data_IF_095407933607
#
_entry.id   IF_095407933607
#
_cell.length_a   1.000
_cell.length_b   1.000
_cell.length_c   1.000
_cell.angle_alpha   90.00
_cell.angle_beta   90.00
_cell.angle_gamma   90.00
#
_symmetry.space_group_name_H-M   'P 1'
#
loop_
_entity.id
_entity.type
_entity.pdbx_description
1 polymer ?
#
# COMPACT_ATOMS: atom_id res chain seq x y z
N UNK A 1 19.27 12.55 8.48
CA UNK A 1 18.25 12.73 8.48
C UNK A 1 17.24 11.29 9.15
N UNK A 2 17.29 10.40 9.14
CA UNK A 2 15.94 9.39 9.31
C UNK A 2 16.29 8.57 10.67
N UNK A 3 17.73 8.54 10.72
CA UNK A 3 18.02 8.26 12.41
C UNK A 3 18.26 9.37 13.11
N UNK A 4 18.57 10.60 12.86
CA UNK A 4 18.38 11.78 13.60
C UNK A 4 16.95 12.40 13.79
N UNK A 5 16.05 11.82 12.98
CA UNK A 5 14.19 11.86 13.62
C UNK A 5 13.85 10.99 14.73
N UNK A 6 14.34 10.00 14.38
CA UNK A 6 14.07 8.82 15.66
C UNK A 6 15.32 9.34 17.07
N UNK A 7 16.36 9.98 16.99
CA UNK A 7 17.80 9.79 18.45
C UNK A 7 17.03 11.47 18.90
N UNK A 8 16.73 12.00 17.80
CA UNK A 8 16.48 13.85 18.77
C UNK A 8 15.05 14.52 18.21
N UNK A 9 14.46 13.43 18.76
CA UNK A 9 12.91 13.72 18.82
C UNK A 9 12.44 15.39 18.91
N UNK A 10 12.90 15.28 19.99
CA UNK A 10 12.41 16.63 21.12
C UNK A 10 12.87 18.13 19.86
N UNK A 11 14.25 18.25 19.60
CA UNK A 11 14.53 18.87 19.03
C UNK A 11 13.86 18.90 17.86
N UNK A 12 13.11 17.83 16.63
CA UNK A 12 12.67 17.86 15.70
C UNK A 12 11.19 18.37 16.01
N UNK A 13 10.51 17.91 16.80
CA UNK A 13 9.40 18.38 17.47
C UNK A 13 8.65 18.52 18.08
N UNK A 14 9.67 19.89 18.87
CA UNK A 14 10.00 20.61 20.34
C UNK A 14 8.37 20.94 20.44
N UNK A 15 7.60 21.37 19.75
CA UNK A 15 5.58 21.36 20.36
C UNK A 15 5.23 20.04 20.52
N UNK A 16 5.56 19.58 19.96
CA UNK A 16 4.63 17.82 20.12
C UNK A 16 5.79 16.42 20.38
N UNK A 17 6.37 17.03 21.40
CA UNK A 17 7.62 15.92 22.21
C UNK A 17 7.15 14.88 22.56
N UNK A 18 5.78 14.66 23.55
CA UNK A 18 4.73 13.83 23.72
C UNK A 18 4.33 12.78 22.76
N UNK A 19 3.96 13.20 21.62
CA UNK A 19 3.04 12.45 20.24
C UNK A 19 4.50 11.77 20.01
N UNK A 20 5.66 12.36 19.21
CA UNK A 20 6.80 12.16 18.71
C UNK A 20 7.16 10.77 19.26
N UNK A 21 6.94 10.91 20.97
CA UNK A 21 7.57 10.05 21.66
C UNK A 21 6.71 8.56 21.34
N UNK A 22 5.32 8.67 22.07
CA UNK A 22 4.49 8.07 21.48
C UNK A 22 4.90 7.29 20.27
N UNK A 23 4.43 8.05 18.84
CA UNK A 23 4.45 7.55 17.95
C UNK A 23 5.48 6.72 17.12
N UNK A 24 7.01 7.19 17.92
CA UNK A 24 8.38 6.69 17.40
C UNK A 24 8.81 5.46 18.37
N UNK A 25 8.50 5.79 19.90
CA UNK A 25 8.91 4.89 20.50
C UNK A 25 7.95 3.48 20.86
N UNK A 26 6.98 3.46 21.37
CA UNK A 26 5.91 3.09 21.57
C UNK A 26 5.65 1.57 20.45
N UNK A 27 5.55 2.01 19.09
CA UNK A 27 4.71 1.41 17.89
C UNK A 27 6.13 1.09 16.81
N UNK A 28 6.88 1.74 16.47
CA UNK A 28 8.12 1.79 15.31
C UNK A 28 9.02 0.91 16.22
N UNK A 29 9.94 1.61 16.79
CA UNK A 29 10.86 0.89 18.02
C UNK A 29 11.09 -0.12 18.70
N UNK A 30 9.75 -0.71 19.13
CA UNK A 30 9.16 -1.83 20.16
C UNK A 30 9.26 -2.95 18.49
N UNK A 31 8.93 -2.92 17.38
CA UNK A 31 8.99 -3.86 16.00
C UNK A 31 10.25 -3.85 15.81
N UNK A 32 11.13 -3.03 15.58
CA UNK A 32 12.39 -2.49 15.46
C UNK A 32 13.31 -3.32 16.24
N UNK A 33 13.06 -3.37 17.38
CA UNK A 33 13.92 -4.00 18.34
C UNK A 33 13.49 -5.63 18.83
N UNK A 34 12.07 -5.98 18.03
CA UNK A 34 11.41 -7.24 18.12
C UNK A 34 12.00 -8.02 17.20
N UNK A 35 12.75 -7.36 15.75
CA UNK A 35 12.95 -7.98 14.34
C UNK A 35 14.39 -7.76 14.80
N UNK A 36 14.83 -7.27 15.40
CA UNK A 36 16.46 -7.09 15.42
C UNK A 36 16.91 -8.10 16.45
N UNK A 37 16.02 -8.44 17.06
CA UNK A 37 16.28 -9.81 18.19
C UNK A 37 16.56 -9.00 19.56
N UNK A 38 16.31 -7.39 20.03
CA UNK A 38 16.51 -6.66 21.15
C UNK A 38 15.63 -6.91 22.07
N UNK A 39 15.88 -6.48 23.50
CA UNK A 39 14.89 -6.52 24.14
C UNK A 39 14.09 -5.20 23.92
N UNK A 40 12.73 -5.48 24.23
CA UNK A 40 11.53 -4.65 24.34
C UNK A 40 11.52 -3.41 25.41
N UNK A 41 11.41 -2.16 25.07
CA UNK A 41 11.03 -1.47 26.03
C UNK A 41 10.01 -1.49 26.99
N UNK A 42 8.70 -2.28 26.43
CA UNK A 42 8.14 -2.18 27.03
C UNK A 42 7.78 -3.80 28.07
N UNK A 43 9.02 -4.47 27.79
CA UNK A 43 9.16 -5.68 28.84
C UNK A 43 8.50 -6.52 28.16
N UNK A 44 7.62 -6.51 26.73
CA UNK A 44 6.93 -7.49 26.33
C UNK A 44 7.67 -8.60 25.82
N UNK A 45 7.01 -9.84 25.52
CA UNK A 45 8.39 -11.03 24.67
C UNK A 45 7.94 -10.35 23.20
N UNK A 46 9.38 -10.83 22.37
CA UNK A 46 9.47 -10.32 21.22
C UNK A 46 8.16 -10.84 20.59
N UNK A 47 7.80 -12.19 20.64
CA UNK A 47 7.14 -13.15 19.46
C UNK A 47 5.69 -12.34 19.65
N UNK A 48 5.47 -11.30 21.02
CA UNK A 48 4.44 -10.80 20.91
C UNK A 48 4.21 -9.55 20.12
N UNK A 49 5.06 -8.93 19.94
CA UNK A 49 5.31 -7.82 18.88
C UNK A 49 5.24 -8.23 17.67
N UNK A 50 5.86 -9.57 16.87
CA UNK A 50 5.64 -9.95 16.18
C UNK A 50 4.71 -10.20 15.67
N UNK A 51 3.85 -10.44 16.05
CA UNK A 51 2.88 -10.85 15.79
C UNK A 51 1.20 -9.95 15.71
N UNK A 52 1.55 -8.87 16.13
CA UNK A 52 0.36 -8.69 16.09
C UNK A 52 -0.12 -7.60 14.78
N UNK A 53 0.53 -7.45 14.45
CA UNK A 53 0.13 -6.24 13.00
C UNK A 53 0.08 -5.08 13.24
N UNK A 54 -0.79 -4.13 12.62
CA UNK A 54 -1.36 -3.04 12.95
C UNK A 54 -2.76 -3.29 14.03
N UNK A 55 -2.58 -2.72 15.20
CA UNK A 55 -3.66 -2.69 16.17
C UNK A 55 -4.34 -4.42 16.47
N UNK A 56 -3.04 -5.49 16.59
CA UNK A 56 -3.73 -6.80 16.20
C UNK A 56 -4.51 -7.34 14.72
N UNK A 57 -4.34 -7.04 13.87
CA UNK A 57 -4.99 -7.03 12.52
C UNK A 57 -3.77 -6.91 11.29
N UNK A 58 -4.03 -7.72 10.37
CA UNK A 58 -2.95 -7.55 8.88
C UNK A 58 -3.41 -6.29 8.52
N UNK A 59 -2.43 -5.36 8.57
CA UNK A 59 -2.57 -4.46 7.70
C UNK A 59 -1.50 -3.83 7.00
N UNK A 60 -0.96 -2.38 6.20
CA UNK A 60 -0.95 -1.96 5.25
C UNK A 60 0.68 -1.57 5.51
N UNK A 61 1.49 -1.57 6.88
CA UNK A 61 2.59 -0.47 7.06
C UNK A 61 3.49 -1.27 5.65
N UNK A 62 3.67 -2.44 5.25
CA UNK A 62 4.76 -2.31 3.83
C UNK A 62 3.86 -2.42 2.75
N UNK A 63 2.97 -2.21 2.58
CA UNK A 63 2.41 -2.00 1.33
C UNK A 63 2.90 -0.07 0.66
N UNK A 64 2.35 0.83 2.40
CA UNK A 64 2.68 2.07 2.10
C UNK A 64 4.07 2.25 2.27
N UNK A 65 4.71 1.75 2.41
CA UNK A 65 6.35 2.45 3.48
C UNK A 65 7.46 1.16 1.78
N UNK A 66 6.81 0.46 1.76
CA UNK A 66 7.74 -0.30 0.52
C UNK A 66 7.14 -0.58 -1.42
N UNK A 67 6.45 0.55 -1.65
CA UNK A 67 5.55 0.68 -2.91
C UNK A 67 6.66 1.01 -3.74
N UNK A 68 7.88 1.21 -3.34
CA UNK A 68 8.92 1.42 -4.65
C UNK A 68 9.88 0.24 -4.32
N UNK A 69 9.44 -1.18 -3.57
CA UNK A 69 9.85 -1.90 -3.46
C UNK A 69 10.48 -2.70 -4.66
N UNK A 70 9.16 -3.33 -5.71
CA UNK A 70 9.67 -3.51 -7.28
C UNK A 70 10.15 -2.58 -7.67
N UNK A 71 10.91 -1.46 -7.67
CA UNK A 71 12.11 -0.58 -8.60
C UNK A 71 12.96 -1.54 -8.25
N UNK A 72 13.26 -1.99 -7.37
CA UNK A 72 14.91 -3.06 -7.23
C UNK A 72 15.14 -3.89 -8.26
N UNK A 73 14.04 -4.60 -8.76
CA UNK A 73 14.49 -5.41 -9.98
C UNK A 73 13.05 -5.50 -11.07
N UNK A 74 13.70 -4.89 -12.10
CA UNK A 74 12.94 -4.65 -13.31
C UNK A 74 12.82 -5.61 -14.08
N UNK A 75 11.94 -5.89 -14.91
CA UNK A 75 11.16 -7.02 -14.86
C UNK A 75 11.62 -8.22 -14.72
N UNK A 76 11.86 -8.53 -13.10
CA UNK A 76 11.53 -9.79 -12.40
C UNK A 76 10.48 -9.63 -10.99
N UNK A 77 9.29 -10.31 -11.57
CA UNK A 77 8.38 -9.89 -10.42
C UNK A 77 8.59 -10.95 -9.44
N UNK A 78 9.23 -12.33 -9.67
CA UNK A 78 9.46 -13.44 -8.79
C UNK A 78 10.22 -12.76 -7.78
N UNK A 79 11.36 -12.33 -8.38
CA UNK A 79 12.88 -11.48 -7.51
C UNK A 79 12.35 -10.34 -6.49
N UNK A 80 11.33 -9.30 -7.46
CA UNK A 80 10.72 -8.39 -6.76
C UNK A 80 9.76 -8.90 -5.49
N UNK A 81 9.12 -9.59 -5.69
CA UNK A 81 7.69 -10.15 -4.66
C UNK A 81 9.00 -11.53 -3.51
N UNK A 82 9.62 -11.35 -4.02
CA UNK A 82 10.79 -12.10 -2.81
C UNK A 82 10.97 -11.45 -1.92
N UNK A 83 11.63 -9.94 -2.40
CA UNK A 83 12.50 -9.51 -1.90
C UNK A 83 11.65 -8.51 -1.13
N UNK A 84 10.09 -8.33 -1.51
CA UNK A 84 9.27 -7.37 -0.58
C UNK A 84 8.95 -7.94 0.25
N UNK A 85 8.56 -9.33 -0.20
CA UNK A 85 8.15 -10.50 1.44
C UNK A 85 9.06 -9.90 2.04
N UNK A 86 10.56 -10.50 1.90
CA UNK A 86 11.33 -10.54 3.02
C UNK A 86 11.38 -9.06 3.94
N UNK A 87 11.30 -8.06 3.13
CA UNK A 87 11.56 -6.57 3.96
C UNK A 87 10.63 -6.16 4.78
N UNK A 88 8.94 -7.17 4.01
CA UNK A 88 7.92 -6.78 5.15
C UNK A 88 8.16 -7.20 6.40
N UNK A 89 8.80 -6.43 7.40
CA UNK A 89 8.97 -7.05 8.73
C UNK A 89 7.98 -6.85 9.61
N UNK A 90 6.68 -5.68 9.08
CA UNK A 90 5.20 -5.47 9.99
C UNK A 90 4.47 -6.03 9.22
N UNK A 91 4.52 -6.85 8.24
CA UNK A 91 3.49 -7.24 7.62
C UNK A 91 3.35 -8.35 8.79
N UNK A 92 1.72 -9.20 8.63
CA UNK A 92 1.87 -10.50 8.95
C UNK A 92 0.87 -11.24 7.84
N UNK A 93 0.75 -12.36 7.91
CA UNK A 93 -0.36 -12.91 6.84
C UNK A 93 -0.18 -12.84 5.95
N UNK A 94 -1.72 -12.26 4.90
CA UNK A 94 -1.92 -12.16 3.94
C UNK A 94 -1.82 -10.42 3.40
N UNK A 95 -0.86 -9.47 4.33
CA UNK A 95 -0.56 -8.34 4.42
C UNK A 95 0.75 -8.36 3.80
N UNK A 96 1.69 -9.26 3.93
CA UNK A 96 2.94 -9.36 3.41
C UNK A 96 3.25 -10.10 2.29
N UNK A 97 1.58 -10.82 1.98
CA UNK A 97 1.41 -11.40 0.34
C UNK A 97 0.91 -9.97 -0.54
N UNK A 98 -0.07 -9.23 0.11
CA UNK A 98 0.14 -7.68 -0.43
C UNK A 98 1.13 -7.02 -0.90
N UNK A 99 1.81 -6.31 -0.01
CA UNK A 99 2.86 -6.07 0.31
C UNK A 99 3.81 -6.58 -1.53
N UNK A 100 3.99 -8.02 -1.13
CA UNK A 100 4.91 -8.68 -2.12
C UNK A 100 4.27 -8.36 -3.80
N UNK A 101 2.95 -8.79 -3.58
CA UNK A 101 2.23 -8.74 -4.91
C UNK A 101 2.05 -7.29 -5.63
N UNK A 102 2.30 -5.89 -4.80
CA UNK A 102 2.24 -4.77 -5.68
C UNK A 102 3.92 -4.80 -5.68
N UNK A 103 4.66 -4.81 -5.26
CA UNK A 103 6.32 -5.18 -5.63
C UNK A 103 6.40 -6.02 -7.19
N UNK A 104 5.39 -7.26 -7.40
CA UNK A 104 5.44 -7.81 -8.06
C UNK A 104 5.07 -6.82 -9.32
N UNK A 105 3.45 -6.66 -9.25
CA UNK A 105 3.04 -5.73 -10.12
C UNK A 105 4.02 -4.31 -10.77
N UNK A 106 4.63 -3.67 -10.09
CA UNK A 106 5.63 -2.44 -10.12
C UNK A 106 7.07 -3.14 -11.16
N UNK A 107 7.36 -4.11 -10.70
CA UNK A 107 8.60 -4.56 -10.88
C UNK A 107 8.16 -5.15 -12.83
N UNK A 108 6.82 -6.19 -12.66
CA UNK A 108 6.62 -6.37 -14.37
C UNK A 108 6.08 -4.76 -15.04
N UNK A 109 5.93 -3.93 -14.55
CA UNK A 109 5.41 -2.55 -15.17
C UNK A 109 6.60 -2.17 -15.72
N UNK A 110 7.77 -2.24 -15.34
CA UNK A 110 9.13 -1.70 -15.23
C UNK A 110 9.83 -2.55 -16.58
N UNK A 111 9.44 -3.95 -17.12
CA UNK A 111 9.71 -4.46 -18.01
C UNK A 111 8.74 -4.02 -19.69
N UNK A 112 8.09 -2.62 -19.30
CA UNK A 112 7.24 -2.40 -20.34
C UNK A 112 6.45 -3.42 -21.05
N UNK A 113 5.52 -2.25 -21.84
CA UNK A 113 4.60 -3.00 -23.00
C UNK A 113 3.41 -3.90 -22.35
N UNK A 114 2.85 -3.98 -21.04
CA UNK A 114 2.22 -4.22 -20.47
C UNK A 114 0.64 -3.90 -20.58
N UNK A 115 -0.15 -3.93 -20.58
CA UNK A 115 -1.54 -3.43 -20.16
C UNK A 115 -1.88 -3.05 -18.88
N UNK A 116 -2.77 -2.44 -18.23
CA UNK A 116 -3.40 -2.59 -16.81
C UNK A 116 -3.74 -3.55 -16.62
N UNK A 117 -4.18 -4.63 -17.31
CA UNK A 117 -5.36 -5.95 -16.80
C UNK A 117 -3.95 -7.01 -16.73
N UNK A 118 -3.13 -6.72 -17.63
CA UNK A 118 -2.16 -7.67 -17.87
C UNK A 118 -0.76 -7.43 -16.44
N UNK A 119 -0.78 -6.31 -16.33
CA UNK A 119 -0.09 -6.26 -14.19
C UNK A 119 -0.87 -6.24 -13.33
N UNK A 120 -1.94 -6.47 -13.37
CA UNK A 120 -3.28 -6.97 -12.35
C UNK A 120 -3.34 -8.99 -12.37
N UNK A 121 -2.73 -9.12 -13.72
CA UNK A 121 -3.19 -10.54 -13.59
C UNK A 121 -1.32 -11.16 -12.84
N UNK A 122 -0.70 -10.17 -13.11
CA UNK A 122 1.24 -10.58 -13.02
C UNK A 122 0.79 -10.88 -11.49
N UNK A 123 0.20 -9.62 -10.49
CA UNK A 123 -0.01 -9.86 -9.70
C UNK A 123 -0.57 -10.81 -8.31
N UNK A 124 -1.34 -11.05 -9.27
CA UNK A 124 -2.10 -11.96 -9.09
C UNK A 124 -1.89 -13.83 -8.87
N UNK A 125 -0.61 -13.78 -9.91
CA UNK A 125 -0.14 -14.93 -10.24
C UNK A 125 1.16 -15.01 -10.08
N UNK A 126 1.42 -14.04 -9.24
CA UNK A 126 2.95 -14.24 -8.98
C UNK A 126 3.00 -14.97 -8.03
N UNK A 127 3.34 -16.26 -7.14
CA UNK A 127 3.17 -17.34 -5.88
C UNK A 127 4.28 -17.63 -5.63
N UNK A 128 5.30 -17.33 -5.44
CA UNK A 128 7.41 -18.08 -5.10
C UNK A 128 7.15 -18.80 -3.97
N UNK A 129 6.24 -18.71 -3.30
CA UNK A 129 6.07 -19.46 -1.97
C UNK A 129 4.37 -20.36 -2.06
N UNK A 130 4.21 -20.51 -2.96
CA UNK A 130 3.18 -21.37 -3.43
C UNK A 130 2.02 -21.01 -1.69
N UNK A 131 2.00 -19.83 -1.98
CA UNK A 131 0.85 -19.69 -0.57
C UNK A 131 -0.60 -19.67 -1.08
N UNK A 132 -0.79 -20.20 -2.27
CA UNK A 132 -2.25 -21.03 -2.61
C UNK A 132 -2.40 -22.10 -3.48
N UNK A 133 -1.52 -22.99 -2.85
CA UNK A 133 -0.97 -24.31 -4.05
C UNK A 133 -1.57 -25.50 -2.85
N UNK A 134 -1.78 -25.45 -1.87
CA UNK A 134 -2.33 -26.06 -0.99
C UNK A 134 -3.65 -26.40 -1.21
N UNK A 135 -4.45 -28.19 -0.88
CA UNK A 135 -5.60 -28.17 -0.93
C UNK A 135 -7.20 -27.52 -0.10
N UNK A 136 -6.60 -26.84 0.82
CA UNK A 136 -7.67 -26.16 1.10
C UNK A 136 -7.38 -24.33 1.57
N UNK A 137 -6.20 -24.36 1.01
CA UNK A 137 -5.54 -22.35 1.22
C UNK A 137 -6.24 -22.06 -0.55
N UNK A 138 -6.74 -21.39 0.04
CA UNK A 138 -6.87 -20.10 -0.71
C UNK A 138 -6.11 -18.79 -0.64
N UNK A 139 -5.22 -18.12 -1.52
CA UNK A 139 -4.47 -17.24 -1.19
C UNK A 139 -5.33 -16.25 -1.06
N UNK A 140 -5.62 -15.83 -0.22
CA UNK A 140 -6.61 -14.75 0.66
C UNK A 140 -6.43 -13.07 -0.51
N UNK A 141 -5.18 -12.73 -0.81
CA UNK A 141 -4.80 -11.63 -1.41
C UNK A 141 -6.05 -11.85 -3.17
N UNK A 142 -5.44 -13.04 -3.82
CA UNK A 142 -5.93 -13.34 -4.72
C UNK A 142 -7.08 -13.64 -4.68
N UNK A 143 -8.04 -14.56 -3.77
CA UNK A 143 -9.36 -14.64 -3.97
C UNK A 143 -9.88 -13.44 -3.94
N UNK A 144 -10.00 -12.94 -2.79
CA UNK A 144 -10.43 -11.21 -2.72
C UNK A 144 -10.14 -10.13 -3.46
N UNK A 145 -9.58 -9.78 -4.28
CA UNK A 145 -9.17 -9.22 -5.44
C UNK A 145 -9.64 -9.43 -6.64
N UNK A 146 -9.44 -11.44 -6.68
CA UNK A 146 -10.51 -11.27 -7.67
C UNK A 146 -12.23 -11.76 -7.74
N UNK A 147 -12.63 -11.40 -6.84
CA UNK A 147 -14.00 -10.68 -6.29
C UNK A 147 -14.30 -9.39 -6.69
N UNK A 148 -13.68 -8.44 -6.04
CA UNK A 148 -13.41 -7.12 -6.89
C UNK A 148 -13.35 -6.70 -7.80
N UNK A 149 -12.49 -7.62 -8.85
CA UNK A 149 -12.11 -7.74 -10.25
C UNK A 149 -13.78 -7.99 -10.79
N UNK A 150 -14.25 -9.16 -10.60
CA UNK A 150 -15.91 -9.29 -10.65
C UNK A 150 -16.16 -8.27 -10.32
N UNK A 151 -16.56 -7.14 -9.40
CA UNK A 151 -17.54 -6.28 -9.87
C UNK A 151 -16.86 -4.96 -10.58
N UNK A 152 -15.69 -4.82 -10.97
CA UNK A 152 -14.89 -4.31 -11.61
C UNK A 152 -16.19 -4.40 -13.35
N UNK A 153 -15.91 -5.81 -13.84
CA UNK A 153 -16.14 -6.41 -14.77
C UNK A 153 -17.74 -5.91 -15.15
N UNK A 154 -18.43 -5.86 -14.02
CA UNK A 154 -19.86 -5.74 -13.93
C UNK A 154 -20.27 -4.39 -13.59
N UNK A 155 -19.65 -3.52 -13.62
CA UNK A 155 -19.61 -1.71 -12.95
C UNK A 155 -20.55 -1.26 -14.37
N UNK A 156 -21.10 -0.46 -14.36
CA UNK A 156 -21.72 0.50 -15.93
C UNK A 156 -20.95 1.72 -15.85
N UNK A 157 -19.96 2.53 -14.48
CA UNK A 157 -19.60 3.71 -14.79
C UNK A 157 -18.52 3.84 -13.04
N UNK A 158 -18.07 5.46 -13.42
CA UNK A 158 -17.19 5.31 -12.44
C UNK A 158 -17.58 5.54 -10.64
N UNK A 159 -19.03 5.94 -10.63
CA UNK A 159 -19.60 5.86 -9.57
C UNK A 159 -20.26 4.88 -9.05
N UNK A 160 -20.54 3.70 -9.73
CA UNK A 160 -21.22 2.52 -10.27
C UNK A 160 -20.73 1.66 -9.48
N UNK A 161 -19.26 1.76 -10.19
CA UNK A 161 -17.86 0.60 -9.10
C UNK A 161 -17.24 1.73 -7.44
N UNK A 162 -17.16 2.57 -7.65
CA UNK A 162 -16.69 2.82 -6.48
C UNK A 162 -17.95 2.93 -5.44
N UNK A 163 -19.23 2.77 -5.67
CA UNK A 163 -20.42 2.58 -4.47
C UNK A 163 -19.94 1.12 -4.63
N UNK A 164 -19.98 0.27 -5.28
CA UNK A 164 -19.70 -1.25 -5.08
C UNK A 164 -18.59 -1.74 -4.57
N UNK A 165 -17.80 -1.20 -5.46
CA UNK A 165 -16.65 -1.46 -4.04
C UNK A 165 -16.51 -1.28 -2.80
N UNK A 166 -16.70 -0.33 -2.59
CA UNK A 166 -16.44 0.49 -1.29
C UNK A 166 -17.80 -0.12 -0.17
N UNK A 167 -19.10 -0.61 -0.90
CA UNK A 167 -19.80 -1.53 0.03
C UNK A 167 -19.49 -3.40 0.03
N UNK A 168 -18.43 -3.40 -0.76
CA UNK A 168 -18.11 -4.72 -0.79
C UNK A 168 -16.46 -4.75 0.69
N UNK A 169 -16.24 -3.34 0.79
CA UNK A 169 -15.23 -3.63 1.37
C UNK A 169 -15.34 -3.22 2.79
N UNK A 170 -15.96 -1.82 3.44
CA UNK A 170 -16.74 -1.01 3.98
C UNK A 170 -16.81 -2.22 5.53
N UNK A 171 -17.46 -3.37 5.63
CA UNK A 171 -16.84 -4.21 7.02
C UNK A 171 -15.94 -4.86 7.02
N UNK A 172 -14.68 -4.28 6.62
CA UNK A 172 -13.56 -4.50 6.51
C UNK A 172 -12.92 -3.72 7.94
N UNK A 173 -11.46 -3.79 8.02
CA UNK A 173 -10.63 -2.46 8.80
C UNK A 173 -10.09 -1.54 7.91
N UNK A 174 -10.07 -0.63 7.96
CA UNK A 174 -9.71 0.64 7.09
C UNK A 174 -8.04 0.07 6.40
N UNK A 175 -7.73 -0.04 7.52
CA UNK A 175 -6.44 -0.42 6.77
C UNK A 175 -5.75 -2.02 6.37
N UNK A 176 -7.53 -2.74 6.21
CA UNK A 176 -7.47 -4.01 5.39
C UNK A 176 -6.51 -4.01 3.85
N UNK A 177 -5.34 -5.07 3.84
CA UNK A 177 -5.13 -4.62 2.76
C UNK A 177 -5.84 -5.20 1.21
N UNK A 178 -6.60 -6.29 1.82
CA UNK A 178 -7.81 -6.27 0.37
C UNK A 178 -8.53 -5.10 0.29
N UNK A 179 -8.91 -3.89 0.84
CA UNK A 179 -9.49 -2.43 0.74
C UNK A 179 -7.93 -1.49 0.07
N UNK A 180 -6.68 -1.52 0.76
CA UNK A 180 -6.02 -0.46 0.04
C UNK A 180 -5.41 -1.03 -1.14
N UNK A 181 -5.24 -2.06 -1.58
CA UNK A 181 -4.57 -2.46 -2.81
C UNK A 181 -5.60 -2.69 -3.48
N UNK A 182 -6.56 -3.77 -2.91
CA UNK A 182 -7.25 -4.32 -4.16
C UNK A 182 -9.07 -3.37 -4.76
N UNK A 183 -8.82 -2.50 -4.10
CA UNK A 183 -9.52 -1.31 -4.32
C UNK A 183 -8.82 -0.56 -5.76
N UNK A 184 -7.34 0.05 -5.68
CA UNK A 184 -7.07 0.93 -6.23
C UNK A 184 -6.92 -0.45 -7.76
N UNK A 185 -6.52 -1.97 -7.35
CA UNK A 185 -6.44 -2.88 -8.27
C UNK A 185 -8.01 -3.24 -9.14
N UNK A 186 -9.06 -2.77 -9.01
CA UNK A 186 -10.15 -3.09 -9.73
C UNK A 186 -10.21 -1.75 -10.71
N UNK A 187 -10.00 -0.37 -9.74
CA UNK A 187 -10.25 1.08 -10.40
C UNK A 187 -9.41 1.20 -11.37
N UNK A 188 -7.90 0.11 -11.35
CA UNK A 188 -7.02 0.07 -12.29
C UNK A 188 -7.25 -0.39 -13.75
N UNK A 189 -8.09 -1.58 -13.06
CA UNK A 189 -8.43 -2.63 -14.07
C UNK A 189 -9.79 -2.47 -15.22
N UNK A 190 -10.65 -1.01 -14.36
CA UNK A 190 -11.92 -0.92 -14.89
C UNK A 190 -11.58 0.52 -16.02
N UNK A 191 -10.40 1.48 -15.61
CA UNK A 191 -10.20 2.11 -16.19
C UNK A 191 -9.01 1.97 -17.14
N UNK A 192 -8.41 0.69 -17.38
CA UNK A 192 -7.29 0.13 -18.63
C UNK A 192 -6.20 1.43 -18.58
N UNK A 193 -5.63 1.62 -16.86
CA UNK A 193 -4.93 2.05 -16.32
C UNK A 193 -4.60 3.76 -16.62
N UNK A 194 -5.88 4.37 -17.42
CA UNK A 194 -6.42 6.04 -17.06
C UNK A 194 -5.76 6.46 -15.66
N UNK A 195 -4.86 7.42 -15.30
CA UNK A 195 -4.10 7.49 -14.18
C UNK A 195 -4.91 8.48 -13.10
N UNK A 196 -5.51 9.22 -13.95
CA UNK A 196 -6.30 10.38 -13.07
C UNK A 196 -7.51 10.01 -12.77
N UNK A 197 -8.36 8.54 -13.50
CA UNK A 197 -9.64 8.29 -13.16
C UNK A 197 -8.90 6.73 -12.02
N UNK A 198 -8.27 6.47 -12.31
CA UNK A 198 -7.86 5.55 -10.99
C UNK A 198 -7.62 6.05 -9.58
N UNK A 199 -6.71 7.31 -9.70
CA UNK A 199 -6.28 7.74 -8.52
C UNK A 199 -8.10 8.31 -8.34
N UNK A 200 -8.54 9.12 -8.72
CA UNK A 200 -10.22 9.60 -8.47
C UNK A 200 -11.12 8.74 -7.87
N UNK A 201 -10.89 7.66 -8.36
CA UNK A 201 -11.81 6.07 -7.84
C UNK A 201 -11.73 5.98 -6.34
N UNK A 202 -10.18 5.62 -6.18
CA UNK A 202 -9.63 4.72 -5.14
C UNK A 202 -9.79 6.39 -3.95
N UNK A 203 -9.23 7.65 -4.22
CA UNK A 203 -9.56 8.53 -2.91
C UNK A 203 -11.34 9.12 -2.93
N UNK A 204 -12.15 8.15 -3.70
CA UNK A 204 -13.44 8.29 -3.41
C UNK A 204 -14.17 6.78 -2.31
N UNK A 205 -13.00 5.99 -2.10
CA UNK A 205 -13.86 5.12 -1.57
C UNK A 205 -14.45 5.43 -0.16
N UNK A 206 -15.63 4.51 -0.16
CA UNK A 206 -16.84 5.10 0.93
C UNK A 206 -16.95 4.22 2.37
N UNK A 207 -16.94 4.82 3.43
CA UNK A 207 -17.58 4.03 4.32
C UNK A 207 -19.21 4.06 4.35
N UNK A 208 -19.79 3.25 4.85
CA UNK A 208 -21.33 3.38 4.84
C UNK A 208 -21.44 2.79 6.20
N UNK A 209 -22.69 2.97 6.70
CA UNK A 209 -23.48 2.92 8.25
C UNK A 209 -24.47 1.26 7.48
N UNK A 210 -24.72 0.85 9.23
CA UNK A 210 -25.43 -0.37 9.06
C UNK A 210 -26.93 -0.03 8.20
N UNK A 211 -27.22 1.04 7.54
CA UNK A 211 -28.53 1.27 6.87
C UNK A 211 -28.33 1.84 5.25
N UNK A 212 -26.79 1.42 5.26
CA UNK A 212 -26.38 1.67 3.88
C UNK A 212 -25.75 3.18 3.16
N UNK A 213 -25.97 4.07 4.67
CA UNK A 213 -25.54 5.22 3.92
C UNK A 213 -24.46 5.77 4.29
N UNK A 214 -24.24 7.15 3.76
CA UNK A 214 -22.34 7.57 3.47
C UNK A 214 -22.11 7.81 5.07
N UNK A 215 -21.12 7.58 5.63
CA UNK A 215 -20.52 8.63 6.59
C UNK A 215 -19.47 8.92 6.79
N UNK A 216 -18.91 8.89 5.28
CA UNK A 216 -17.20 9.59 5.44
C UNK A 216 -16.71 8.57 4.19
N UNK A 217 -15.20 9.38 4.05
CA UNK A 217 -14.21 8.70 3.50
C UNK A 217 -13.27 7.74 4.37
N UNK A 218 -13.04 6.66 3.50
CA UNK A 218 -12.26 5.62 4.40
C UNK A 218 -10.86 6.06 4.38
N UNK A 219 -9.82 5.24 4.05
CA UNK A 219 -8.52 5.62 4.78
C UNK A 219 -7.74 5.65 2.52
N UNK A 220 -8.07 6.98 2.39
CA UNK A 220 -8.44 7.32 1.15
C UNK A 220 -6.77 8.00 0.76
N UNK A 221 -6.00 8.58 1.64
CA UNK A 221 -4.32 9.46 1.39
C UNK A 221 -3.98 7.67 1.17
N UNK A 222 -4.23 6.42 1.57
CA UNK A 222 -3.45 4.92 1.13
C UNK A 222 -4.03 4.82 0.30
N UNK A 223 -5.25 4.54 -0.43
CA UNK A 223 -5.62 3.65 -1.43
C UNK A 223 -5.30 4.56 -2.45
N UNK A 224 -5.48 6.23 -2.40
CA UNK A 224 -4.48 6.92 -3.54
C UNK A 224 -3.32 6.76 -3.12
N UNK A 225 -2.60 6.41 -2.56
CA UNK A 225 -0.94 6.87 -2.45
C UNK A 225 -0.87 5.26 -3.43
N UNK A 226 -1.01 4.12 -3.12
CA UNK A 226 -1.13 2.90 -4.04
C UNK A 226 -1.36 2.87 -4.98
N UNK A 227 -3.04 3.26 -5.46
CA UNK A 227 -2.76 3.65 -6.82
C UNK A 227 -2.50 4.70 -7.81
N UNK A 228 -1.61 5.81 -7.48
CA UNK A 228 -0.89 6.60 -7.64
C UNK A 228 0.60 5.76 -8.27
N UNK A 229 1.23 4.84 -7.06
CA UNK A 229 2.17 4.57 -7.36
C UNK A 229 2.31 3.09 -8.72
N UNK A 230 0.94 2.43 -8.91
CA UNK A 230 0.23 1.65 -9.62
C UNK A 230 0.40 2.47 -11.39
N UNK A 231 -0.36 3.38 -11.27
CA UNK A 231 -0.80 4.40 -12.22
C UNK A 231 0.74 5.16 -12.46
N UNK A 232 1.61 5.33 -12.12
CA UNK A 232 2.85 5.78 -12.28
C UNK A 232 3.49 5.06 -12.94
N UNK A 233 3.83 4.11 -12.94
CA UNK A 233 5.02 2.96 -13.01
C UNK A 233 4.36 2.29 -14.22
N UNK A 234 3.01 2.47 -14.54
CA UNK A 234 2.79 2.38 -16.09
C UNK A 234 2.58 3.38 -17.36
N UNK A 235 2.38 4.29 -16.73
CA UNK A 235 2.31 5.71 -17.58
C UNK A 235 3.39 6.33 -17.30
N UNK A 236 4.17 6.39 -16.58
CA UNK A 236 5.00 7.57 -16.23
C UNK A 236 4.68 8.83 -15.68
N UNK A 237 5.32 9.76 -15.38
CA UNK A 237 5.18 11.12 -14.45
C UNK A 237 4.58 12.07 -15.52
N UNK A 238 4.90 11.58 -16.91
CA UNK A 238 4.28 12.74 -17.84
C UNK A 238 2.25 12.29 -18.40
N UNK A 239 2.18 11.60 -17.78
CA UNK A 239 0.58 10.99 -18.02
C UNK A 239 0.09 11.28 -16.93
N UNK A 240 0.73 12.36 -15.63
CA UNK A 240 -0.23 13.16 -14.53
C UNK A 240 -0.35 14.56 -15.27
N UNK A 241 -1.53 15.37 -14.50
CA UNK A 241 -1.88 16.77 -14.21
C UNK A 241 -0.71 17.50 -13.71
N UNK A 242 -0.17 18.36 -14.92
CA UNK A 242 1.21 19.07 -14.24
C UNK A 242 1.14 19.80 -13.04
N UNK A 243 -0.08 20.00 -13.04
CA UNK A 243 -0.13 21.32 -11.57
C UNK A 243 -0.10 20.03 -10.21
N UNK A 244 -0.94 18.54 -10.93
CA UNK A 244 -0.21 17.83 -9.07
C UNK A 244 0.79 17.59 -9.07
N UNK A 245 1.86 17.28 -10.51
CA UNK A 245 3.37 17.15 -9.88
C UNK A 245 4.41 17.97 -9.39
N UNK A 246 3.24 19.28 -10.02
CA UNK A 246 4.32 20.68 -9.82
C UNK A 246 3.56 20.77 -7.85
N UNK A 247 2.58 20.85 -7.68
CA UNK A 247 2.27 20.94 -6.07
C UNK A 247 2.74 19.93 -5.50
N UNK A 248 3.07 18.51 -5.49
CA UNK A 248 3.62 17.38 -4.63
C UNK A 248 5.21 17.37 -4.92
N UNK A 249 6.09 18.41 -5.73
CA UNK A 249 7.24 19.13 -5.74
C UNK A 249 7.62 19.90 -4.41
N UNK A 250 6.67 21.16 -5.27
CA UNK A 250 6.57 22.44 -4.28
C UNK A 250 6.58 21.67 -3.14
N UNK A 251 5.72 21.20 -2.16
CA UNK A 251 5.08 21.30 -1.04
C UNK A 251 5.98 20.28 -0.29
N UNK A 252 7.16 19.29 -1.49
CA UNK A 252 8.11 18.23 -0.71
C UNK A 252 9.14 19.28 0.11
N UNK A 253 9.72 20.20 -0.83
CA UNK A 253 10.64 20.99 -1.01
C UNK A 253 10.31 21.90 -0.12
N UNK A 254 8.94 23.17 0.21
CA UNK A 254 8.57 23.88 0.83
C UNK A 254 8.64 23.47 2.56
N UNK A 255 7.69 22.61 2.55
CA UNK A 255 7.35 22.08 4.09
C UNK A 255 8.45 20.84 4.54
N UNK A 256 9.00 20.30 3.73
CA UNK A 256 9.86 18.90 4.20
C UNK A 256 11.00 19.10 4.10
N UNK A 257 11.70 20.24 3.26
CA UNK A 257 12.80 20.71 3.01
C UNK A 257 13.51 19.28 1.97
N UNK A 258 12.69 18.57 1.45
CA UNK A 258 12.93 17.38 0.22
C UNK A 258 12.65 17.74 -0.80
N UNK A 259 14.04 17.64 -1.59
CA UNK A 259 14.01 18.02 -3.36
C UNK A 259 14.14 16.81 -3.67
N UNK A 260 12.68 15.96 -4.20
CA UNK A 260 12.28 14.72 -4.39
C UNK A 260 13.11 14.16 -6.18
N UNK A 261 13.33 15.28 -7.14
CA UNK A 261 13.89 15.13 -7.77
C UNK A 261 15.48 14.85 -8.19
N UNK A 262 16.25 16.15 -7.09
CA UNK A 262 17.47 15.84 -6.64
C UNK A 262 18.05 14.27 -5.89
N UNK A 263 16.85 13.98 -5.19
CA UNK A 263 17.03 12.70 -4.74
C UNK A 263 17.10 11.66 -5.67
N UNK A 264 16.30 11.59 -7.07
CA UNK A 264 15.73 10.17 -7.34
C UNK A 264 16.95 10.61 -8.51
N UNK A 265 18.21 11.71 -8.96
CA UNK A 265 19.09 11.47 -9.54
C UNK A 265 20.61 10.76 -9.09
N UNK A 266 20.40 11.04 -7.61
CA UNK A 266 21.46 10.68 -6.64
C UNK A 266 21.93 8.71 -6.71
#
# INVERSE_FOLDING_TARGET
EYLERYRDRAALYPKHVKLAEEQFLDRWHEWCCAHLGMDLPSGRPRWVAVSQGIYGFPGIQGLISLAFAGLLYANDPEKAYVKAFELDFRGVGYSRDATAMMAAMVSAALGGNISAKEMVRIGLETDPFGLGKRKYDARVMSSEVSALLAIAEDADDDRALVDALSRRVCHRHFYDPVDVLGFPMAALHFCDGDPVRTIVMSVNDRGFDERGRFVGLRDVDCTGSVAGALVGVLNGIDAFPRDWVDDVLTANKEVYGIDIESNAKR
#
